data_IF_308719942973
#
_entry.id   IF_308719942973
#
_cell.length_a   1.000
_cell.length_b   1.000
_cell.length_c   1.000
_cell.angle_alpha   90.00
_cell.angle_beta   90.00
_cell.angle_gamma   90.00
#
_symmetry.space_group_name_H-M   'P 1'
#
loop_
_entity.id
_entity.type
_entity.pdbx_description
1 polymer ?
#
# COMPACT_ATOMS: atom_id res chain seq x y z
N UNK A 1 13.81 9.11 5.23
CA UNK A 1 12.38 9.24 4.79
C UNK A 1 12.05 8.33 3.19
N UNK A 2 11.08 7.70 3.26
CA UNK A 2 10.77 7.18 1.77
C UNK A 2 9.54 7.33 1.67
N UNK A 3 9.04 7.54 -0.27
CA UNK A 3 7.80 7.27 -0.27
C UNK A 3 7.06 6.09 -0.54
N UNK A 4 6.47 5.59 -0.02
CA UNK A 4 5.39 4.17 -0.30
C UNK A 4 4.34 4.72 -0.69
N UNK A 5 4.26 4.16 -2.02
CA UNK A 5 2.95 3.82 -2.81
C UNK A 5 2.37 2.78 -3.33
N UNK A 6 0.80 2.55 -2.81
CA UNK A 6 0.32 1.27 -2.53
C UNK A 6 -0.32 0.62 -3.65
N UNK A 7 -0.12 1.32 -4.96
CA UNK A 7 -0.62 0.68 -5.97
C UNK A 7 -1.86 1.74 -6.83
N UNK A 8 -2.57 1.31 -7.91
CA UNK A 8 -3.24 2.36 -8.26
C UNK A 8 -2.68 3.60 -8.72
N UNK A 9 -1.59 3.64 -8.88
CA UNK A 9 -0.85 4.69 -9.44
C UNK A 9 -1.35 5.67 -10.94
N UNK A 10 -1.74 4.19 -12.05
CA UNK A 10 -2.42 4.23 -13.02
C UNK A 10 -2.88 3.65 -13.69
N UNK A 11 -4.45 4.23 -14.06
CA UNK A 11 -6.01 3.27 -14.27
C UNK A 11 -5.84 3.15 -15.40
N UNK A 12 -5.40 3.90 -16.24
CA UNK A 12 -5.35 4.51 -17.65
C UNK A 12 -4.13 4.25 -18.79
N UNK A 13 -4.24 4.12 -20.10
CA UNK A 13 -3.15 4.25 -20.62
C UNK A 13 -2.96 5.54 -21.38
N UNK A 14 -3.45 6.63 -20.37
CA UNK A 14 -3.97 8.25 -21.07
C UNK A 14 -2.71 8.81 -19.74
N UNK A 15 -1.98 7.98 -18.64
CA UNK A 15 -1.31 8.39 -17.84
C UNK A 15 0.31 8.95 -18.35
N UNK A 16 0.10 9.66 -18.21
CA UNK A 16 1.75 10.67 -18.45
C UNK A 16 3.07 11.07 -17.88
N UNK A 17 3.87 10.02 -18.23
CA UNK A 17 4.87 9.85 -17.83
C UNK A 17 6.06 10.89 -16.93
N UNK A 18 5.62 12.34 -17.44
CA UNK A 18 5.59 13.72 -17.12
C UNK A 18 5.47 13.45 -15.80
N UNK A 19 4.64 13.34 -15.18
CA UNK A 19 3.77 12.86 -13.84
C UNK A 19 4.80 12.66 -12.96
N UNK A 20 5.71 11.76 -13.79
CA UNK A 20 6.35 10.89 -12.63
C UNK A 20 7.94 11.89 -12.53
N UNK A 21 8.09 12.67 -13.02
CA UNK A 21 9.12 13.53 -12.87
C UNK A 21 8.92 14.27 -11.76
N UNK A 22 8.06 14.85 -11.13
CA UNK A 22 7.54 15.33 -10.01
C UNK A 22 8.00 14.23 -8.53
N UNK A 23 7.45 13.05 -8.71
CA UNK A 23 7.61 12.56 -7.88
C UNK A 23 9.15 12.17 -7.77
N UNK A 24 10.03 11.98 -8.83
CA UNK A 24 11.09 11.94 -8.98
C UNK A 24 12.30 13.28 -8.35
N UNK A 25 11.75 14.24 -8.35
CA UNK A 25 12.24 15.39 -7.89
C UNK A 25 11.99 15.29 -6.37
N UNK A 26 11.28 15.12 -5.42
CA UNK A 26 11.35 14.66 -4.42
C UNK A 26 12.98 14.27 -3.70
N UNK A 27 13.64 13.70 -4.63
CA UNK A 27 15.02 12.87 -4.11
C UNK A 27 14.99 12.31 -2.94
N UNK A 28 13.84 11.40 -2.56
CA UNK A 28 13.45 10.25 -1.93
C UNK A 28 13.26 8.92 -2.55
N UNK A 29 13.93 7.89 -1.95
CA UNK A 29 13.72 6.62 -2.26
C UNK A 29 11.87 6.52 -2.41
N UNK A 30 11.10 5.99 -3.92
CA UNK A 30 10.33 5.21 -3.92
C UNK A 30 10.01 4.17 -4.05
N UNK A 31 9.24 3.48 -2.85
CA UNK A 31 8.86 2.08 -2.90
C UNK A 31 7.78 1.99 -3.55
N UNK A 32 7.15 1.13 -4.71
CA UNK A 32 5.77 0.70 -5.21
C UNK A 32 5.39 -0.83 -5.21
N UNK A 33 4.57 -1.04 -4.76
CA UNK A 33 3.42 -1.92 -5.20
C UNK A 33 2.69 -2.00 -6.24
N UNK A 34 2.25 -2.70 -6.82
CA UNK A 34 0.88 -2.82 -7.51
C UNK A 34 0.07 -2.77 -7.12
N UNK A 35 -1.45 -2.21 -7.85
CA UNK A 35 -2.51 -2.21 -7.53
C UNK A 35 -3.66 -3.07 -8.48
N UNK A 36 -4.58 -3.11 -8.35
CA UNK A 36 -5.46 -3.87 -9.45
C UNK A 36 -5.18 -2.98 -11.28
N UNK A 37 -5.40 -1.86 -10.60
CA UNK A 37 -5.58 -0.83 -12.35
C UNK A 37 -4.50 -0.53 -13.15
N UNK A 38 -3.14 -0.89 -12.24
CA UNK A 38 -2.04 -1.33 -12.98
C UNK A 38 -2.14 -2.95 -14.26
N UNK A 39 -2.89 -3.73 -13.35
CA UNK A 39 -3.64 -5.11 -14.74
C UNK A 39 -4.29 -4.62 -15.96
N UNK A 40 -5.59 -3.54 -15.28
CA UNK A 40 -6.06 -3.38 -16.71
C UNK A 40 -5.94 -2.50 -17.76
N UNK A 41 -4.63 -2.21 -17.46
CA UNK A 41 -3.97 -1.30 -18.41
C UNK A 41 -3.47 -1.89 -19.98
N UNK A 42 -3.08 -1.44 -20.75
CA UNK A 42 -2.62 -2.32 -22.05
C UNK A 42 -0.94 -2.12 -21.76
N UNK A 43 -0.25 -3.28 -21.98
CA UNK A 43 1.43 -3.03 -21.98
C UNK A 43 1.90 -2.76 -20.47
N UNK A 44 0.72 -3.58 -19.71
CA UNK A 44 1.18 -3.28 -17.95
C UNK A 44 2.80 -3.49 -17.20
N UNK A 45 3.26 -4.74 -18.09
CA UNK A 45 4.57 -5.49 -17.40
C UNK A 45 5.69 -4.26 -18.12
N UNK A 46 5.62 -3.28 -19.27
CA UNK A 46 6.32 -2.68 -19.58
C UNK A 46 6.22 -1.39 -19.19
N UNK A 47 5.32 -1.09 -18.62
CA UNK A 47 4.77 0.87 -18.09
C UNK A 47 5.17 0.00 -16.39
N UNK A 48 5.18 -0.68 -16.07
CA UNK A 48 5.52 -0.93 -14.36
C UNK A 48 6.89 -1.03 -14.24
N UNK A 49 7.88 -1.66 -15.52
CA UNK A 49 9.17 -1.70 -15.58
C UNK A 49 9.46 -0.27 -15.88
N UNK A 50 8.88 0.55 -16.77
CA UNK A 50 9.58 1.47 -16.54
C UNK A 50 9.37 2.81 -15.80
N UNK A 51 8.65 2.66 -14.89
CA UNK A 51 9.11 3.12 -13.38
C UNK A 51 10.07 3.37 -12.74
N UNK A 52 10.99 2.26 -13.17
CA UNK A 52 13.07 2.14 -12.87
C UNK A 52 13.58 3.57 -13.34
N UNK A 53 13.10 3.85 -14.42
CA UNK A 53 13.10 5.00 -15.10
C UNK A 53 13.63 6.17 -14.14
N UNK A 54 12.45 6.43 -13.44
CA UNK A 54 12.04 7.59 -12.88
C UNK A 54 12.46 7.09 -11.38
N UNK A 55 12.94 6.34 -11.02
CA UNK A 55 13.64 6.13 -9.21
C UNK A 55 12.86 5.69 -8.54
N UNK A 56 11.57 4.61 -9.18
CA UNK A 56 11.37 3.82 -8.48
C UNK A 56 11.62 2.59 -8.16
N UNK A 57 11.15 1.78 -7.17
CA UNK A 57 11.86 0.49 -6.31
C UNK A 57 10.64 -0.27 -6.68
N UNK A 58 10.27 -1.03 -7.47
CA UNK A 58 9.27 -2.16 -7.99
C UNK A 58 9.11 -3.11 -6.63
N UNK A 59 8.12 -3.58 -5.80
CA UNK A 59 8.47 -4.37 -4.48
C UNK A 59 7.25 -5.96 -5.27
N UNK A 60 7.79 -6.28 -6.56
CA UNK A 60 6.72 -7.63 -6.84
C UNK A 60 7.06 -8.47 -5.91
N UNK A 61 6.54 -9.01 -5.12
CA UNK A 61 6.83 -10.29 -4.14
C UNK A 61 7.78 -10.45 -3.86
N UNK A 62 8.62 -9.17 -3.26
CA UNK A 62 10.01 -8.74 -3.23
C UNK A 62 9.95 -8.07 -1.41
N UNK A 63 11.21 -8.33 -0.95
CA UNK A 63 11.48 -7.32 0.20
C UNK A 63 12.56 -6.56 0.19
N UNK A 64 12.41 -5.39 0.67
CA UNK A 64 13.77 -4.47 0.96
C UNK A 64 14.31 -4.34 2.50
N UNK A 65 15.16 -3.85 3.03
CA UNK A 65 15.82 -3.86 3.90
C UNK A 65 16.88 -2.21 4.12
N UNK A 66 16.00 -1.26 5.14
CA UNK A 66 16.32 -0.56 5.49
C UNK A 66 16.81 -0.53 6.89
N UNK A 67 17.81 -1.08 7.69
CA UNK A 67 18.92 -0.83 9.23
C UNK A 67 17.74 -2.01 9.53
N UNK A 68 16.84 -1.84 10.71
CA UNK A 68 15.95 -2.82 11.42
C UNK A 68 14.64 -3.51 10.51
N UNK A 69 14.72 -2.08 9.39
CA UNK A 69 13.31 -1.78 8.87
C UNK A 69 13.14 -2.76 7.53
N UNK A 70 12.40 -4.18 7.65
CA UNK A 70 12.26 -4.71 6.40
C UNK A 70 10.82 -4.61 6.03
N UNK A 71 10.88 -3.69 4.43
CA UNK A 71 9.78 -3.35 3.64
C UNK A 71 9.45 -4.94 2.42
N UNK A 72 8.21 -5.33 2.74
CA UNK A 72 7.80 -6.12 1.83
C UNK A 72 6.51 -5.68 0.98
N UNK A 73 6.43 -6.22 0.15
CA UNK A 73 5.99 -5.79 -1.64
C UNK A 73 5.10 -7.05 -2.26
N UNK A 74 4.08 -6.63 -1.99
CA UNK A 74 3.02 -8.20 -2.74
C UNK A 74 2.09 -7.56 -3.74
N UNK A 75 2.35 -8.29 -5.32
CA UNK A 75 1.43 -7.61 -5.93
C UNK A 75 -0.01 -7.77 -6.04
N UNK A 76 -0.77 -7.22 -6.90
CA UNK A 76 -2.31 -7.15 -6.89
C UNK A 76 -2.76 -8.46 -7.65
N UNK A 77 -1.44 -9.32 -8.74
CA UNK A 77 -2.26 -10.02 -9.81
C UNK A 77 -2.23 -11.12 -8.95
N UNK A 78 -2.55 -11.58 -7.89
CA UNK A 78 -2.45 -12.82 -6.88
C UNK A 78 -3.61 -12.68 -5.92
N UNK A 79 -4.22 -14.05 -5.64
CA UNK A 79 -5.22 -14.19 -4.87
C UNK A 79 -4.87 -14.50 -3.36
N UNK A 80 -5.38 -13.69 -2.49
CA UNK A 80 -5.00 -13.46 -1.18
C UNK A 80 -4.26 -15.04 0.02
N UNK A 81 -4.73 -15.92 -0.66
CA UNK A 81 -3.83 -17.67 -0.47
C UNK A 81 -2.18 -17.14 -0.41
N UNK A 82 -2.39 -17.12 -1.95
CA UNK A 82 -0.63 -16.82 -2.51
C UNK A 82 0.01 -15.91 -1.98
N UNK A 83 -0.84 -15.02 -1.77
CA UNK A 83 0.23 -13.89 -1.57
C UNK A 83 0.50 -13.57 -0.20
N UNK A 84 -0.03 -14.08 0.91
CA UNK A 84 0.07 -14.49 2.39
C UNK A 84 1.28 -15.63 2.38
N UNK A 85 1.56 -16.74 1.55
CA UNK A 85 2.62 -17.67 1.51
C UNK A 85 4.02 -16.90 1.20
N UNK A 86 3.82 -16.19 0.19
CA UNK A 86 4.90 -15.24 -0.35
C UNK A 86 5.40 -14.14 0.91
N UNK A 87 4.22 -13.52 1.67
CA UNK A 87 4.73 -12.65 2.21
C UNK A 87 5.35 -13.20 3.59
N UNK A 88 4.95 -14.27 3.98
CA UNK A 88 5.32 -15.29 4.90
C UNK A 88 6.82 -15.51 5.09
N UNK A 89 7.02 -15.90 3.45
CA UNK A 89 8.59 -16.38 3.12
C UNK A 89 9.33 -14.99 3.07
N UNK A 90 9.11 -14.04 3.13
CA UNK A 90 9.97 -12.58 2.80
C UNK A 90 10.15 -11.87 4.58
N UNK A 91 9.39 -12.31 5.36
CA UNK A 91 9.18 -12.14 6.89
C UNK A 91 10.87 -12.41 7.22
N UNK A 92 11.55 -11.55 8.07
CA UNK A 92 12.44 -11.01 8.68
C UNK A 92 12.58 -10.98 10.11
N UNK A 93 12.68 -12.25 10.97
CA UNK A 93 12.68 -12.21 12.49
C UNK A 93 12.96 -11.09 13.66
N UNK A 94 14.57 -10.76 12.67
CA UNK A 94 15.11 -9.55 13.51
C UNK A 94 15.23 -8.11 13.11
N UNK A 95 13.93 -7.94 12.27
CA UNK A 95 13.60 -6.40 11.66
C UNK A 95 11.88 -6.21 11.81
N UNK A 96 11.55 -5.74 12.23
CA UNK A 96 10.11 -4.65 12.03
C UNK A 96 9.81 -4.43 10.40
N UNK A 97 8.92 -5.61 10.37
CA UNK A 97 8.24 -6.00 9.10
C UNK A 97 7.11 -5.02 9.08
N UNK A 98 6.79 -4.46 7.87
CA UNK A 98 6.16 -3.49 7.39
C UNK A 98 5.52 -4.21 5.93
N UNK A 99 4.70 -4.70 5.60
CA UNK A 99 3.92 -5.36 4.81
C UNK A 99 3.10 -4.14 3.87
N UNK A 100 3.50 -4.07 2.31
CA UNK A 100 2.72 -3.40 1.06
C UNK A 100 1.96 -4.53 0.31
N UNK A 101 0.64 -4.27 0.49
CA UNK A 101 -0.29 -4.40 -0.08
C UNK A 101 -1.22 -3.69 -0.03
N UNK A 102 -2.02 -3.84 -1.78
CA UNK A 102 -2.78 -2.78 -2.42
C UNK A 102 -4.37 -3.27 -1.82
N UNK A 103 -4.67 -4.78 -1.66
CA UNK A 103 -5.82 -4.84 -1.14
C UNK A 103 -5.81 -5.07 0.16
N UNK A 104 -7.01 -4.97 1.24
CA UNK A 104 -7.00 -5.05 2.62
C UNK A 104 -7.23 -6.75 3.27
N UNK A 105 -7.96 -7.04 2.19
CA UNK A 105 -7.68 -8.44 2.33
C UNK A 105 -6.90 -9.54 2.43
N UNK A 106 -6.10 -9.07 2.33
CA UNK A 106 -4.61 -10.47 3.07
C UNK A 106 -4.43 -10.04 4.74
N UNK A 107 -5.14 -9.44 5.42
CA UNK A 107 -5.12 -8.73 6.88
C UNK A 107 -5.38 -9.92 7.38
N UNK A 108 -6.38 -10.57 7.31
CA UNK A 108 -7.02 -12.08 7.74
C UNK A 108 -6.02 -13.00 7.29
N UNK A 109 -5.41 -12.98 6.31
CA UNK A 109 -4.22 -14.44 6.41
C UNK A 109 -2.60 -13.84 6.82
N UNK A 110 -2.80 -12.57 6.67
CA UNK A 110 -1.46 -11.87 7.07
C UNK A 110 -0.81 -12.89 8.01
N UNK A 111 0.94 -12.84 7.81
CA UNK A 111 1.80 -13.50 8.82
C UNK A 111 1.86 -13.00 10.31
N UNK A 112 1.90 -13.84 11.16
CA UNK A 112 1.89 -13.31 12.68
C UNK A 112 2.66 -12.80 12.73
N UNK A 113 3.97 -12.49 12.28
CA UNK A 113 5.64 -11.90 12.47
C UNK A 113 5.39 -10.20 11.93
N UNK A 114 3.83 -9.99 11.29
CA UNK A 114 4.27 -8.82 10.40
C UNK A 114 3.33 -7.97 11.48
N UNK A 115 4.32 -6.69 11.81
CA UNK A 115 3.69 -5.48 12.67
C UNK A 115 2.89 -4.29 11.87
N UNK A 116 3.07 -4.37 10.80
CA UNK A 116 2.68 -3.05 9.98
C UNK A 116 1.90 -3.61 8.68
N UNK A 117 0.96 -3.28 8.45
CA UNK A 117 0.26 -3.72 6.99
C UNK A 117 0.14 -2.15 6.53
N UNK A 118 -0.19 -1.76 5.21
CA UNK A 118 -0.26 -0.92 4.73
C UNK A 118 -1.48 -1.26 3.46
N UNK A 119 -2.21 -0.75 3.44
CA UNK A 119 -3.40 -0.98 2.09
C UNK A 119 -4.11 -0.23 1.74
N UNK A 120 -4.76 0.45 0.60
CA UNK A 120 -5.61 1.10 -0.02
C UNK A 120 -6.72 -0.06 -0.40
N UNK A 121 -7.05 0.85 -1.88
CA UNK A 121 -8.07 0.02 -2.52
C UNK A 121 -9.56 0.52 -2.51
N UNK A 122 -9.67 0.54 -1.53
CA UNK A 122 -11.38 0.88 -0.85
C UNK A 122 -11.93 2.69 -1.18
N UNK A 123 -10.83 3.19 -1.58
CA UNK A 123 -11.24 4.55 -1.59
C UNK A 123 -12.13 5.20 -0.37
N UNK A 124 -12.55 4.46 0.59
CA UNK A 124 -12.95 4.74 2.08
C UNK A 124 -14.70 4.65 1.59
N UNK A 125 -15.19 4.08 -0.01
CA UNK A 125 -16.16 3.89 -0.47
C UNK A 125 -16.70 5.01 -1.22
N UNK A 126 -15.81 5.94 -1.52
CA UNK A 126 -15.90 7.64 -2.12
C UNK A 126 -16.75 8.71 -2.01
N UNK A 127 -18.00 7.61 -2.18
CA UNK A 127 -19.19 8.29 -2.43
C UNK A 127 -19.87 8.33 -1.82
N UNK A 128 -20.75 8.76 -0.84
CA UNK A 128 -22.01 9.13 -0.20
C UNK A 128 -23.12 8.21 -1.11
N UNK A 129 -24.54 7.77 -1.02
CA UNK A 129 -24.10 6.75 -0.18
C UNK A 129 -23.79 5.38 -0.18
N UNK A 130 -22.89 5.77 -1.62
CA UNK A 130 -22.42 3.51 -2.04
C UNK A 130 -21.49 3.69 -0.80
N UNK A 131 -20.57 4.89 -0.23
CA UNK A 131 -19.77 4.13 0.99
C UNK A 131 -20.47 3.58 2.08
N UNK A 132 -21.50 3.43 2.06
CA UNK A 132 -22.68 2.68 3.52
C UNK A 132 -22.35 0.93 2.79
N UNK A 133 -22.67 0.80 1.17
CA UNK A 133 -22.52 -0.49 0.82
C UNK A 133 -21.12 -1.10 0.92
N UNK A 134 -20.05 -0.22 0.88
CA UNK A 134 -18.80 -0.83 0.50
C UNK A 134 -18.57 -1.36 2.30
N UNK A 135 -19.12 -0.48 2.93
CA UNK A 135 -18.65 -0.76 4.11
C UNK A 135 -19.77 -2.14 5.01
N UNK A 136 -20.56 -2.14 4.64
CA UNK A 136 -21.20 -3.60 4.43
C UNK A 136 -20.16 -5.03 3.65
N UNK A 137 -20.01 -4.58 2.49
CA UNK A 137 -18.92 -6.12 2.12
C UNK A 137 -17.87 -5.70 2.42
N UNK A 138 -17.29 -4.90 2.82
CA UNK A 138 -15.74 -5.39 3.16
C UNK A 138 -15.78 -4.88 4.72
N UNK A 139 -14.64 -5.41 5.36
CA UNK A 139 -14.69 -5.66 6.64
C UNK A 139 -13.86 -4.73 7.45
N UNK A 140 -12.60 -4.61 6.31
CA UNK A 140 -11.50 -3.61 6.83
C UNK A 140 -11.93 -2.40 5.46
N UNK A 141 -12.31 -1.21 5.52
CA UNK A 141 -12.36 0.02 4.67
C UNK A 141 -11.58 0.96 5.25
N UNK A 142 -11.15 1.43 6.12
CA UNK A 142 -10.30 2.72 6.34
C UNK A 142 -10.17 2.94 7.44
N UNK A 143 -9.22 3.35 7.43
CA UNK A 143 -7.98 3.71 9.07
C UNK A 143 -7.50 2.76 9.67
N UNK A 144 -7.47 2.81 11.03
CA UNK A 144 -6.00 1.86 11.86
C UNK A 144 -7.42 0.39 12.22
N UNK A 145 -6.39 -0.91 11.96
CA UNK A 145 -6.91 -1.83 13.00
C UNK A 145 -5.82 -2.72 13.44
N UNK A 146 -6.34 -3.39 14.53
CA UNK A 146 -5.60 -4.00 15.16
C UNK A 146 -5.58 -5.64 15.18
N UNK A 147 -5.05 -6.54 15.12
CA UNK A 147 -5.00 -7.66 15.53
C UNK A 147 -3.37 -8.27 16.11
N UNK A 148 -3.71 -8.88 17.93
CA UNK A 148 -2.56 -8.91 18.46
C UNK A 148 -1.96 -8.22 18.32
N UNK A 149 -0.57 -7.93 17.76
CA UNK A 149 0.84 -7.39 17.90
C UNK A 149 0.92 -6.73 16.40
N UNK A 150 0.05 -6.45 15.84
CA UNK A 150 -0.17 -6.14 14.22
C UNK A 150 -0.71 -5.40 13.94
N UNK A 151 -0.48 -4.20 13.35
CA UNK A 151 -1.49 -3.09 12.94
C UNK A 151 -1.61 -3.38 11.51
N UNK A 152 -2.88 -2.85 10.84
CA UNK A 152 -3.36 -2.53 9.47
C UNK A 152 -4.03 -1.27 8.98
N UNK A 153 -3.65 -0.27 8.48
CA UNK A 153 -3.54 0.80 8.30
C UNK A 153 -4.41 1.08 6.58
N UNK A 154 -5.43 0.65 6.04
CA UNK A 154 -6.16 1.03 5.06
C UNK A 154 -6.41 2.77 4.75
N UNK A 155 -5.64 3.33 4.08
CA UNK A 155 -5.71 4.99 3.02
C UNK A 155 -7.03 4.60 2.14
N UNK A 156 -7.58 5.96 2.46
CA UNK A 156 -8.58 6.42 1.61
C UNK A 156 -7.59 6.75 0.01
N UNK A 157 -6.73 7.01 0.00
CA UNK A 157 -5.60 7.13 -1.05
C UNK A 157 -5.93 8.80 -1.54
N UNK A 158 -5.15 8.91 -2.17
CA UNK A 158 -4.96 10.66 -2.92
C UNK A 158 -5.75 11.13 -4.00
N UNK A 159 -5.97 10.05 -4.75
CA UNK A 159 -6.82 10.02 -5.91
C UNK A 159 -8.45 9.33 -6.00
N UNK A 160 -9.01 9.13 -7.39
CA UNK A 160 -10.35 8.80 -7.25
C UNK A 160 -10.33 7.47 -8.47
N UNK A 161 -11.73 7.08 -8.43
CA UNK A 161 -11.85 5.77 -9.11
C UNK A 161 -13.45 6.54 -10.02
N UNK A 162 -13.16 6.30 -11.19
CA UNK A 162 -14.17 6.76 -11.81
C UNK A 162 -14.93 8.08 -12.13
N UNK A 163 -15.57 8.70 -11.11
CA UNK A 163 -15.76 10.22 -11.22
C UNK A 163 -14.90 11.06 -10.29
N UNK A 164 -14.13 11.58 -10.76
CA UNK A 164 -13.26 12.45 -10.17
C UNK A 164 -14.08 13.35 -8.83
N UNK A 165 -14.38 12.92 -8.24
CA UNK A 165 -15.19 13.79 -7.02
C UNK A 165 -15.13 12.61 -5.80
N UNK A 166 -15.29 13.33 -4.59
CA UNK A 166 -15.51 12.08 -3.44
C UNK A 166 -16.69 13.09 -2.26
N UNK A 167 -17.26 12.14 -1.78
CA UNK A 167 -18.58 13.09 -1.51
C UNK A 167 -18.72 12.13 -0.24
N UNK A 168 -18.60 12.49 1.12
CA UNK A 168 -18.49 11.53 2.24
C UNK A 168 -17.47 11.40 2.54
N UNK A 169 -16.10 11.38 2.18
CA UNK A 169 -14.75 10.98 2.16
C UNK A 169 -13.98 11.62 1.97
N UNK A 170 -12.52 11.83 2.17
CA UNK A 170 -11.76 12.84 1.76
C UNK A 170 -10.23 11.88 0.87
N UNK A 171 -9.79 12.79 0.02
CA UNK A 171 -8.44 12.16 -0.17
C UNK A 171 -7.33 12.16 1.09
N UNK A 172 -6.52 11.51 0.92
CA UNK A 172 -5.21 11.54 1.96
C UNK A 172 -4.02 11.32 1.65
N UNK A 173 -2.85 11.68 2.42
CA UNK A 173 -1.68 11.11 1.79
C UNK A 173 -0.93 11.24 3.43
N UNK A 174 -0.51 9.64 3.80
CA UNK A 174 -0.56 9.62 5.48
C UNK A 174 1.14 9.67 5.90
N UNK A 175 1.34 10.01 6.49
CA UNK A 175 2.52 10.25 7.39
C UNK A 175 2.69 9.13 8.35
N UNK A 176 4.08 7.97 8.57
CA UNK A 176 4.30 7.26 9.27
C UNK A 176 5.85 7.12 9.91
N UNK A 177 5.35 7.82 11.20
CA UNK A 177 6.62 7.25 11.68
C UNK A 177 6.87 5.79 12.45
N UNK A 178 7.72 5.51 12.41
CA UNK A 178 8.53 4.70 12.93
C UNK A 178 9.93 4.57 13.84
N UNK A 179 9.37 4.29 15.15
CA UNK A 179 10.83 4.41 16.12
C UNK A 179 10.94 3.29 16.78
N UNK A 180 12.25 2.82 16.90
CA UNK A 180 12.72 1.89 17.71
C UNK A 180 12.11 1.91 19.35
N UNK A 181 11.67 1.41 19.80
CA UNK A 181 11.64 1.07 21.51
C UNK A 181 12.57 1.53 22.42
N UNK A 182 12.26 2.50 23.21
CA UNK A 182 12.40 2.52 24.59
C UNK A 182 11.87 1.32 25.02
N UNK A 183 12.19 0.69 25.90
CA UNK A 183 11.52 -0.57 26.54
C UNK A 183 10.35 -0.47 27.18
N UNK A 184 9.59 0.11 26.87
CA UNK A 184 8.16 0.11 27.65
C UNK A 184 6.70 0.21 27.14
N UNK A 185 6.39 0.76 25.74
CA UNK A 185 5.35 0.29 24.83
C UNK A 185 6.35 0.69 23.94
N UNK A 186 5.63 0.42 22.05
CA UNK A 186 5.35 1.03 20.89
C UNK A 186 4.54 1.53 20.12
N UNK A 187 4.53 3.21 19.82
CA UNK A 187 3.66 3.80 19.81
C UNK A 187 3.97 3.75 18.11
N UNK A 188 2.77 4.00 17.30
CA UNK A 188 2.95 3.77 15.61
C UNK A 188 1.78 5.32 15.87
N UNK A 189 2.07 6.57 15.41
CA UNK A 189 1.50 7.75 15.04
C UNK A 189 1.13 7.77 13.73
N UNK A 190 -0.13 7.74 13.32
CA UNK A 190 -0.43 8.19 11.89
C UNK A 190 -1.11 9.78 11.83
N UNK A 191 -0.49 10.53 11.29
CA UNK A 191 -1.27 11.72 11.05
C UNK A 191 -1.82 12.36 9.32
#
# INVERSE_FOLDING_TARGET
DHLLIGGDLFDSSAFNDDDLNLLKALERPILFVTGNHEYYVKNHNERIANLTKFGFTILDNQSTQFDELNIIGISDNQAPKPQSEIARSLINDDSFNLLMVHQPSLWHRAPEKMDLMLSGHSHNGQIFPFNLLVRVQFRTVYGMYRRLNSHLYVSSGSGTWGPSMRLGTQNEVVQISISPQIKDHQTIVCA
#
